data_IF_448635553109
#
_entry.id   IF_448635553109
#
_cell.length_a   1.000
_cell.length_b   1.000
_cell.length_c   1.000
_cell.angle_alpha   90.00
_cell.angle_beta   90.00
_cell.angle_gamma   90.00
#
_symmetry.space_group_name_H-M   'P 1'
#
loop_
_entity.id
_entity.type
_entity.pdbx_description
1 polymer ?
#
# COMPACT_ATOMS: atom_id res chain seq x y z
N UNK A 1 89.01 -13.44 -24.37
CA UNK A 1 87.86 -14.35 -23.34
C UNK A 1 87.36 -13.41 -22.68
N UNK A 2 86.10 -13.29 -23.30
CA UNK A 2 85.56 -11.96 -22.12
C UNK A 2 83.96 -13.27 -21.61
N UNK A 3 84.37 -13.13 -20.57
CA UNK A 3 82.66 -14.09 -20.19
C UNK A 3 81.71 -13.25 -19.67
N UNK A 4 80.87 -13.13 -19.87
CA UNK A 4 79.37 -12.12 -20.07
C UNK A 4 78.96 -12.90 -18.80
N UNK A 5 79.07 -12.01 -17.31
CA UNK A 5 78.19 -12.76 -16.80
C UNK A 5 76.56 -12.41 -16.72
N UNK A 6 75.96 -13.59 -15.95
CA UNK A 6 74.22 -13.40 -16.71
C UNK A 6 73.51 -12.61 -15.82
N UNK A 7 73.32 -11.61 -16.16
CA UNK A 7 72.30 -10.83 -15.06
C UNK A 7 71.31 -10.89 -14.65
N UNK A 8 70.74 -11.31 -13.42
CA UNK A 8 69.95 -11.16 -12.50
C UNK A 8 68.40 -10.94 -12.83
N UNK A 9 67.64 -11.93 -13.59
CA UNK A 9 66.29 -11.79 -14.11
C UNK A 9 65.74 -11.19 -12.62
N UNK A 10 65.35 -10.07 -12.75
CA UNK A 10 64.16 -9.45 -12.31
C UNK A 10 62.66 -10.15 -12.00
N UNK A 11 62.95 -10.83 -10.32
CA UNK A 11 61.84 -11.58 -10.31
C UNK A 11 60.80 -10.29 -9.69
N UNK A 12 59.74 -9.75 -10.74
CA UNK A 12 58.22 -9.11 -10.38
C UNK A 12 57.46 -9.56 -9.98
N UNK A 13 57.33 -9.63 -8.60
CA UNK A 13 56.82 -9.71 -7.60
C UNK A 13 55.21 -10.13 -8.27
N UNK A 14 54.84 -12.03 -8.33
CA UNK A 14 53.34 -11.44 -8.75
C UNK A 14 52.36 -10.85 -8.76
N UNK A 15 51.99 -10.22 -9.51
CA UNK A 15 50.74 -9.58 -9.76
C UNK A 15 49.41 -10.08 -9.46
N UNK A 16 48.91 -9.96 -7.90
CA UNK A 16 47.76 -9.86 -7.41
C UNK A 16 46.80 -9.45 -8.00
N UNK A 17 45.80 -9.78 -8.52
CA UNK A 17 44.69 -8.95 -8.79
C UNK A 17 44.12 -8.78 -7.86
N UNK A 18 43.79 -7.83 -7.56
CA UNK A 18 42.85 -7.14 -6.53
C UNK A 18 41.28 -6.24 -7.14
N UNK A 19 40.77 -6.83 -6.36
CA UNK A 19 39.39 -6.81 -7.06
C UNK A 19 38.69 -5.18 -6.87
N UNK A 20 39.04 -4.49 -5.90
CA UNK A 20 39.14 -3.73 -5.11
C UNK A 20 40.26 -2.73 -4.39
N UNK A 21 40.65 -1.38 -4.39
CA UNK A 21 41.46 -0.44 -3.88
C UNK A 21 41.25 -0.71 -2.75
N UNK A 22 42.50 -0.26 -1.52
CA UNK A 22 42.27 0.08 0.11
C UNK A 22 41.31 0.29 0.55
N UNK A 23 41.37 1.43 -0.45
CA UNK A 23 40.24 2.87 -0.07
C UNK A 23 38.37 2.26 0.21
N UNK A 24 38.20 1.44 -0.72
CA UNK A 24 37.19 0.41 -1.35
C UNK A 24 36.85 -0.42 -0.40
N UNK A 25 37.67 -1.01 -0.04
CA UNK A 25 37.71 -2.04 1.31
C UNK A 25 37.39 -1.59 2.59
N UNK A 26 38.14 -1.04 3.08
CA UNK A 26 37.89 0.25 4.30
C UNK A 26 36.31 0.85 3.87
N UNK A 27 36.09 1.58 3.24
CA UNK A 27 35.00 2.26 2.82
C UNK A 27 34.05 0.83 3.18
N UNK A 28 33.68 -0.57 2.66
CA UNK A 28 33.13 -1.51 2.53
C UNK A 28 32.74 -2.08 4.00
N UNK A 29 34.07 -2.02 4.23
CA UNK A 29 34.06 -2.64 6.00
C UNK A 29 33.18 -2.04 7.19
N UNK A 30 33.54 -0.28 6.52
CA UNK A 30 32.64 0.77 7.67
C UNK A 30 31.18 0.76 7.33
N UNK A 31 30.92 0.83 6.28
CA UNK A 31 29.32 0.59 5.62
C UNK A 31 28.79 -0.71 6.51
N UNK A 32 29.67 -1.97 6.04
CA UNK A 32 28.87 -3.32 7.15
C UNK A 32 28.90 -3.07 8.46
N UNK A 33 30.00 -2.47 8.96
CA UNK A 33 30.15 -1.74 10.65
C UNK A 33 29.06 -1.14 11.05
N UNK A 34 28.59 -0.21 9.87
CA UNK A 34 27.57 0.38 10.27
C UNK A 34 26.08 -0.05 10.28
N UNK A 35 25.82 -0.85 9.18
CA UNK A 35 24.81 -1.39 9.07
C UNK A 35 24.91 -2.78 9.97
N UNK A 36 25.63 -2.94 10.72
CA UNK A 36 25.56 -3.99 11.85
C UNK A 36 25.91 -3.16 13.08
N UNK A 37 25.69 -2.41 13.63
CA UNK A 37 25.59 -1.21 14.01
C UNK A 37 24.63 -0.94 14.58
N UNK A 38 23.68 -0.51 13.58
CA UNK A 38 22.30 0.19 13.16
C UNK A 38 21.21 -1.36 13.56
N UNK A 39 21.26 -2.54 12.85
CA UNK A 39 20.79 -3.42 13.92
C UNK A 39 20.58 -3.66 15.22
N UNK A 40 21.99 -3.82 15.80
CA UNK A 40 22.33 -3.69 17.09
C UNK A 40 21.74 -2.70 17.86
N UNK A 41 21.54 -2.14 17.44
CA UNK A 41 21.23 -0.31 17.81
C UNK A 41 19.72 -0.82 17.74
N UNK A 42 19.43 -1.36 16.80
CA UNK A 42 17.21 -1.48 16.36
C UNK A 42 17.01 -2.51 17.42
N UNK A 43 17.77 -3.63 17.40
CA UNK A 43 17.37 -4.55 18.88
C UNK A 43 16.94 -4.43 20.10
N UNK A 44 17.88 -3.31 19.96
CA UNK A 44 18.23 -2.79 21.64
C UNK A 44 17.40 -1.44 22.05
N UNK A 45 16.81 -0.84 20.86
CA UNK A 45 15.70 -0.21 20.99
C UNK A 45 14.01 -0.88 20.90
N UNK A 46 14.01 -1.54 20.39
CA UNK A 46 12.96 -2.96 20.44
C UNK A 46 12.98 -3.39 21.84
N UNK A 47 12.68 -2.94 23.00
CA UNK A 47 12.65 -4.17 24.14
C UNK A 47 11.75 -5.09 24.10
N UNK A 48 12.73 -6.38 23.37
CA UNK A 48 12.00 -7.40 23.01
C UNK A 48 12.20 -8.31 24.43
N UNK A 49 10.81 -8.41 25.34
CA UNK A 49 10.79 -8.70 26.61
C UNK A 49 11.10 -10.69 26.46
N UNK A 50 12.24 -11.37 26.56
CA UNK A 50 12.53 -12.46 26.16
C UNK A 50 10.90 -13.19 26.95
N UNK A 51 10.76 -13.02 28.27
CA UNK A 51 9.87 -13.54 28.51
C UNK A 51 8.16 -14.00 27.54
N UNK A 52 8.11 -13.04 26.90
CA UNK A 52 6.87 -13.33 25.99
C UNK A 52 7.28 -14.33 24.84
N UNK A 53 8.70 -14.08 24.19
CA UNK A 53 8.91 -15.26 23.32
C UNK A 53 8.49 -16.83 24.10
N UNK A 54 9.14 -16.83 25.32
CA UNK A 54 9.08 -18.66 25.95
C UNK A 54 7.66 -18.73 26.29
N UNK A 55 6.75 -17.94 26.50
CA UNK A 55 5.45 -17.98 27.17
C UNK A 55 4.63 -18.35 25.47
N UNK A 56 5.24 -17.98 24.17
CA UNK A 56 4.44 -17.44 23.35
C UNK A 56 3.61 -19.00 22.70
N UNK A 57 4.46 -19.85 22.85
CA UNK A 57 3.80 -21.03 22.50
C UNK A 57 2.70 -21.88 23.73
N UNK A 58 2.63 -21.47 24.50
CA UNK A 58 1.91 -21.87 25.37
C UNK A 58 0.31 -21.13 25.34
N UNK A 59 0.72 -19.85 25.28
CA UNK A 59 -0.38 -18.99 24.83
C UNK A 59 -0.54 -19.24 23.34
N UNK A 60 -0.43 -19.37 22.73
CA UNK A 60 -1.05 -20.07 21.27
C UNK A 60 -1.67 -21.23 21.40
N UNK A 61 -1.50 -22.32 22.55
CA UNK A 61 -1.56 -23.60 22.35
C UNK A 61 -3.20 -23.09 23.39
N UNK A 62 -3.34 -22.42 24.47
CA UNK A 62 -4.31 -22.22 24.91
C UNK A 62 -5.33 -21.10 24.13
N UNK A 63 -5.05 -20.81 23.25
CA UNK A 63 -5.75 -19.91 22.47
C UNK A 63 -6.47 -20.58 21.40
N UNK A 64 -5.78 -22.03 20.30
CA UNK A 64 -6.19 -22.63 19.92
C UNK A 64 -7.46 -23.88 20.93
N UNK A 65 -7.12 -23.90 21.68
CA UNK A 65 -8.22 -25.05 22.65
C UNK A 65 -9.54 -24.22 23.17
N UNK A 66 -9.44 -22.78 23.26
CA UNK A 66 -10.61 -22.24 23.42
C UNK A 66 -11.21 -22.02 22.06
N UNK A 67 -10.45 -21.76 20.94
CA UNK A 67 -11.25 -21.77 19.49
C UNK A 67 -11.84 -22.71 19.05
N UNK A 68 -11.69 -24.34 19.72
CA UNK A 68 -12.12 -25.30 19.61
C UNK A 68 -12.76 -25.77 20.55
N UNK A 69 -14.03 -26.32 20.67
CA UNK A 69 -14.76 -26.67 19.66
C UNK A 69 -15.61 -25.15 18.91
N UNK A 70 -16.07 -25.39 17.89
CA UNK A 70 -16.30 -23.98 17.30
C UNK A 70 -18.36 -24.28 17.64
N UNK A 71 -18.61 -22.68 18.13
CA UNK A 71 -20.12 -22.84 18.59
C UNK A 71 -20.66 -22.51 17.76
N UNK A 72 -21.64 -23.23 17.11
CA UNK A 72 -22.14 -23.15 15.80
C UNK A 72 -23.65 -22.06 16.63
N UNK A 73 -24.33 -22.82 17.49
CA UNK A 73 -25.45 -21.89 17.83
C UNK A 73 -25.39 -20.35 18.24
N UNK A 74 -23.79 -19.51 18.34
CA UNK A 74 -23.63 -18.90 18.89
C UNK A 74 -23.59 -17.44 17.06
N UNK A 75 -24.06 -18.67 15.99
CA UNK A 75 -23.51 -18.11 14.67
C UNK A 75 -24.65 -17.10 14.52
N UNK A 76 -26.26 -17.53 14.30
CA UNK A 76 -27.46 -16.93 14.32
C UNK A 76 -27.08 -15.10 14.83
N UNK A 77 -27.14 -15.57 16.16
CA UNK A 77 -27.29 -14.30 17.07
C UNK A 77 -26.67 -13.50 16.64
N UNK A 78 -24.60 -13.82 16.97
CA UNK A 78 -23.74 -12.60 17.12
C UNK A 78 -23.49 -12.61 16.08
N UNK A 79 -23.01 -13.80 14.94
CA UNK A 79 -22.01 -13.63 13.81
C UNK A 79 -22.12 -12.78 12.58
N UNK A 80 -23.43 -13.96 12.46
CA UNK A 80 -24.26 -13.27 11.23
C UNK A 80 -24.64 -11.53 10.99
N UNK A 81 -25.42 -10.99 12.03
CA UNK A 81 -25.52 -9.49 11.78
C UNK A 81 -24.18 -8.83 12.10
N UNK A 82 -23.35 -9.28 12.43
CA UNK A 82 -21.73 -8.79 13.02
C UNK A 82 -20.76 -8.24 10.71
N UNK A 83 -21.25 -9.90 10.67
CA UNK A 83 -20.87 -10.07 8.71
C UNK A 83 -21.64 -9.05 8.32
N UNK A 84 -22.97 -9.35 8.46
CA UNK A 84 -24.14 -8.58 7.65
C UNK A 84 -23.71 -7.15 7.23
N UNK A 85 -23.66 -6.70 9.01
CA UNK A 85 -22.95 -5.15 9.06
C UNK A 85 -21.49 -5.08 8.44
N UNK A 86 -20.41 -5.32 8.61
CA UNK A 86 -19.11 -5.66 7.57
C UNK A 86 -19.23 -5.43 6.54
N UNK A 87 -20.09 -6.42 5.81
CA UNK A 87 -20.74 -6.20 4.36
C UNK A 87 -21.16 -4.95 3.78
N UNK A 88 -22.19 -4.44 4.90
CA UNK A 88 -22.54 -3.17 4.65
C UNK A 88 -21.67 -1.77 4.44
N UNK A 89 -20.63 -1.74 5.34
CA UNK A 89 -19.92 -1.24 5.75
C UNK A 89 -18.72 -0.93 4.58
N UNK A 90 -18.35 -2.50 4.22
CA UNK A 90 -17.25 -2.71 3.17
C UNK A 90 -18.15 -2.04 1.64
N UNK A 91 -18.75 -1.93 1.89
CA UNK A 91 -19.76 -1.88 0.53
C UNK A 91 -20.05 -0.38 -0.15
N UNK A 92 -20.92 -0.06 1.06
CA UNK A 92 -20.85 1.80 0.95
C UNK A 92 -19.34 2.69 1.15
N UNK A 93 -18.52 1.97 1.54
CA UNK A 93 -17.38 2.44 1.86
C UNK A 93 -16.31 2.37 0.63
N UNK A 94 -16.76 1.41 -0.27
CA UNK A 94 -16.70 1.29 -1.33
C UNK A 94 -16.99 2.26 -2.54
N UNK A 95 -18.15 2.62 -2.40
CA UNK A 95 -19.02 2.78 -3.80
C UNK A 95 -18.76 4.80 -3.39
N UNK A 96 -18.60 4.97 -1.53
CA UNK A 96 -18.32 6.30 -1.53
C UNK A 96 -16.79 6.63 -2.12
N UNK A 97 -16.00 5.80 -1.57
CA UNK A 97 -14.68 6.17 -1.93
C UNK A 97 -14.42 6.10 -3.35
N UNK A 98 -15.31 5.49 -4.61
CA UNK A 98 -14.94 5.34 -6.13
C UNK A 98 -15.82 6.61 -6.66
N UNK A 99 -16.57 7.15 -5.60
CA UNK A 99 -17.51 8.29 -5.90
C UNK A 99 -16.78 9.57 -6.11
N UNK A 100 -16.06 9.49 -5.06
CA UNK A 100 -15.23 10.75 -4.76
C UNK A 100 -13.83 10.59 -5.58
N UNK A 101 -13.22 9.47 -5.41
CA UNK A 101 -11.81 9.14 -5.95
C UNK A 101 -12.03 9.60 -7.96
N UNK A 102 -13.01 8.97 -8.38
CA UNK A 102 -12.86 8.98 -9.94
C UNK A 102 -12.62 10.47 -10.13
N UNK A 103 -12.99 11.75 -9.78
CA UNK A 103 -13.34 13.09 -10.59
C UNK A 103 -11.17 13.40 -10.11
N UNK A 104 -10.97 12.91 -8.91
CA UNK A 104 -9.74 13.29 -8.45
C UNK A 104 -8.83 12.76 -9.28
N UNK A 105 -8.79 11.25 -9.60
CA UNK A 105 -8.37 10.14 -10.49
C UNK A 105 -8.35 11.31 -12.02
N UNK A 106 -9.15 10.96 -12.49
CA UNK A 106 -9.11 12.06 -13.90
C UNK A 106 -8.31 13.14 -13.92
N UNK A 107 -8.47 14.29 -12.96
CA UNK A 107 -7.86 15.59 -12.71
C UNK A 107 -6.30 14.93 -12.56
N UNK A 108 -5.99 13.87 -11.65
CA UNK A 108 -4.11 13.72 -11.46
C UNK A 108 -4.00 12.67 -12.70
N UNK A 109 -4.37 12.93 -13.60
CA UNK A 109 -3.82 11.68 -15.74
C UNK A 109 -3.49 12.79 -15.61
N UNK A 110 -2.29 12.76 -16.66
CA UNK A 110 -1.22 13.71 -17.15
C UNK A 110 -1.71 14.02 -18.77
N UNK A 111 -2.40 12.88 -19.04
CA UNK A 111 -2.98 13.11 -20.31
C UNK A 111 -4.55 13.56 -21.14
N UNK A 112 -5.09 13.71 -19.38
CA UNK A 112 -6.71 14.67 -19.62
C UNK A 112 -6.51 15.82 -19.03
N UNK A 113 -5.71 16.27 -17.87
CA UNK A 113 -5.67 17.68 -17.67
C UNK A 113 -4.37 18.68 -18.37
N UNK A 114 -5.13 19.39 -18.77
CA UNK A 114 -4.39 20.69 -19.10
C UNK A 114 -3.95 21.69 -18.70
N UNK A 115 -3.79 21.51 -17.23
CA UNK A 115 -3.26 22.10 -16.35
C UNK A 115 -1.99 21.55 -15.29
N UNK A 116 -0.63 21.85 -15.54
CA UNK A 116 -0.05 21.57 -14.79
C UNK A 116 -0.37 21.76 -13.13
N UNK A 117 -0.82 23.01 -12.75
CA UNK A 117 -1.38 23.39 -11.09
C UNK A 117 -2.38 22.02 -10.86
N UNK A 118 -3.74 21.65 -11.51
CA UNK A 118 -4.89 21.27 -11.14
C UNK A 118 -4.43 19.68 -11.28
N UNK A 119 -3.16 19.30 -11.61
CA UNK A 119 -3.06 17.97 -11.75
C UNK A 119 -1.86 17.94 -10.50
N UNK A 120 -1.20 18.68 -9.86
CA UNK A 120 -0.36 18.53 -8.77
C UNK A 120 -1.30 18.96 -8.06
N UNK A 121 -2.18 19.49 -7.77
CA UNK A 121 -3.45 19.77 -6.31
C UNK A 121 -4.21 18.35 -6.44
N UNK A 122 -4.31 17.22 -7.55
CA UNK A 122 -5.03 16.49 -7.35
C UNK A 122 -4.81 15.37 -6.86
N UNK A 123 -2.85 15.24 -7.37
CA UNK A 123 -1.74 13.72 -6.77
C UNK A 123 -1.66 14.83 -5.54
N UNK A 124 -1.57 16.01 -4.89
CA UNK A 124 -1.74 16.06 -3.85
C UNK A 124 -2.39 15.55 -2.50
N UNK A 125 -4.01 15.71 -3.03
CA UNK A 125 -5.27 15.20 -2.63
C UNK A 125 -4.89 13.79 -2.46
N UNK A 126 -4.62 13.51 -3.48
CA UNK A 126 -4.22 11.36 -3.37
C UNK A 126 -3.13 11.10 -2.79
N UNK A 127 -2.27 11.75 -2.87
CA UNK A 127 -0.75 11.73 -1.34
C UNK A 127 -0.99 11.81 -0.25
N UNK A 128 -1.57 13.22 0.29
CA UNK A 128 -1.97 13.50 1.28
C UNK A 128 -3.33 12.25 2.20
N UNK A 129 -4.47 12.00 1.13
CA UNK A 129 -5.50 10.75 1.25
C UNK A 129 -4.88 9.67 2.17
N UNK A 130 -3.57 9.29 1.14
CA UNK A 130 -2.87 7.91 1.24
C UNK A 130 -2.25 7.97 2.83
N UNK A 131 -0.93 9.61 3.26
CA UNK A 131 -0.39 9.45 4.01
C UNK A 131 -1.02 9.51 5.29
N UNK A 132 -1.97 9.69 5.81
CA UNK A 132 -2.94 10.23 6.75
C UNK A 132 -3.27 8.63 7.09
N UNK A 133 -2.70 8.30 8.72
CA UNK A 133 -3.22 6.80 8.90
C UNK A 133 -4.78 7.02 9.37
N UNK A 134 -5.76 5.53 9.34
CA UNK A 134 -6.98 5.74 8.77
C UNK A 134 -7.60 5.79 10.27
N UNK A 135 -6.80 6.01 11.17
CA UNK A 135 -6.97 6.12 12.94
C UNK A 135 -7.31 7.12 12.91
N UNK A 136 -6.34 8.10 12.59
CA UNK A 136 -6.78 10.21 12.40
C UNK A 136 -8.08 10.49 11.47
N UNK A 137 -8.39 9.36 10.51
CA UNK A 137 -9.46 9.77 10.18
C UNK A 137 -10.73 9.39 10.94
N UNK A 138 -10.76 8.37 11.21
CA UNK A 138 -11.19 7.50 12.15
C UNK A 138 -11.47 8.43 13.44
N UNK A 139 -11.06 8.72 13.96
CA UNK A 139 -11.40 9.72 15.39
C UNK A 139 -11.91 11.60 14.66
N UNK A 140 -11.35 11.86 13.51
CA UNK A 140 -12.04 12.76 12.92
C UNK A 140 -13.73 12.72 13.02
N UNK A 141 -13.92 12.05 12.71
CA UNK A 141 -15.21 11.45 12.35
C UNK A 141 -16.13 11.02 13.23
N UNK A 142 -15.27 10.25 14.16
CA UNK A 142 -16.02 9.93 16.08
C UNK A 142 -16.39 11.35 15.96
N UNK A 143 -15.78 12.39 16.55
CA UNK A 143 -15.56 13.70 16.84
C UNK A 143 -16.78 14.25 15.98
N UNK A 144 -17.12 14.30 14.87
CA UNK A 144 -17.85 15.06 14.17
C UNK A 144 -19.18 14.06 14.40
N UNK A 145 -19.59 12.78 13.88
CA UNK A 145 -20.86 12.30 13.87
C UNK A 145 -21.12 11.71 15.26
N UNK A 146 -19.94 11.52 16.01
CA UNK A 146 -19.96 10.41 17.32
C UNK A 146 -19.86 9.25 16.72
N UNK A 147 -19.45 8.13 17.42
CA UNK A 147 -18.87 6.39 17.21
C UNK A 147 -19.93 5.87 16.87
N UNK A 148 -19.80 5.27 16.05
CA UNK A 148 -20.67 4.25 14.99
C UNK A 148 -20.10 4.11 14.12
N UNK A 149 -21.08 3.00 13.22
CA UNK A 149 -20.84 2.47 11.75
C UNK A 149 -20.70 3.64 10.75
N UNK A 150 -21.14 4.42 10.52
CA UNK A 150 -21.12 5.36 9.79
C UNK A 150 -19.45 6.61 10.09
N UNK A 151 -19.28 6.91 10.62
CA UNK A 151 -17.77 7.43 10.74
C UNK A 151 -16.64 6.68 11.04
N UNK A 152 -17.06 4.90 10.65
CA UNK A 152 -16.01 3.97 10.41
C UNK A 152 -16.28 4.28 8.86
N UNK A 153 -17.27 4.19 8.21
CA UNK A 153 -16.94 3.85 6.97
C UNK A 153 -16.88 4.98 6.06
N UNK A 154 -16.76 6.48 6.78
CA UNK A 154 -16.49 7.52 6.10
C UNK A 154 -14.89 7.75 6.36
N UNK A 155 -14.36 7.05 7.58
CA UNK A 155 -12.94 7.26 7.88
C UNK A 155 -11.88 6.22 6.63
N UNK A 156 -12.94 5.33 6.30
CA UNK A 156 -12.32 4.08 5.28
C UNK A 156 -12.45 4.73 3.60
N UNK A 157 -13.88 5.14 3.58
CA UNK A 157 -13.78 5.97 2.12
C UNK A 157 -13.16 7.08 2.19
N UNK A 158 -12.47 7.82 2.88
CA UNK A 158 -11.56 8.82 2.44
C UNK A 158 -9.94 8.61 2.51
N UNK A 159 -9.91 7.74 3.55
CA UNK A 159 -8.39 6.76 3.07
C UNK A 159 -8.48 5.95 1.69
N UNK A 160 -9.28 5.64 1.14
CA UNK A 160 -9.56 5.05 0.07
C UNK A 160 -9.51 6.02 -1.30
N UNK A 161 -9.71 7.37 -1.17
CA UNK A 161 -9.72 8.16 -2.03
C UNK A 161 -7.92 8.33 -2.73
N UNK A 162 -6.98 8.35 -2.17
CA UNK A 162 -6.08 8.44 -2.47
C UNK A 162 -5.67 6.74 -3.20
N UNK A 163 -5.52 5.83 -2.91
CA UNK A 163 -5.87 4.48 -3.74
C UNK A 163 -6.30 4.42 -4.71
N UNK A 164 -7.50 4.54 -4.81
CA UNK A 164 -8.59 4.28 -5.92
C UNK A 164 -8.39 5.25 -6.88
N UNK A 165 -8.22 6.04 -6.59
CA UNK A 165 -8.03 7.59 -7.71
C UNK A 165 -6.44 7.46 -7.96
N UNK A 166 -5.62 6.72 -7.57
CA UNK A 166 -4.27 7.06 -8.18
C UNK A 166 -4.26 5.49 -9.19
N UNK A 167 -5.30 4.21 -8.60
CA UNK A 167 -4.87 3.33 -9.78
C UNK A 167 -6.28 3.35 -11.23
N UNK A 168 -7.25 4.56 -10.46
CA UNK A 168 -7.93 4.72 -11.70
C UNK A 168 -7.18 5.89 -12.65
N UNK A 169 -6.32 6.90 -12.03
CA UNK A 169 -5.47 7.64 -12.85
C UNK A 169 -4.63 7.00 -13.68
N UNK A 170 -3.46 6.01 -13.18
CA UNK A 170 -2.34 4.95 -13.83
C UNK A 170 -3.39 4.26 -14.81
N UNK A 171 -4.85 3.66 -15.24
CA UNK A 171 -5.13 3.27 -15.69
C UNK A 171 -5.47 4.13 -17.15
N UNK A 172 -5.94 5.72 -16.48
CA UNK A 172 -6.12 6.31 -17.61
C UNK A 172 -4.89 6.90 -18.50
N UNK A 173 -3.44 6.80 -17.49
CA UNK A 173 -2.07 7.19 -18.25
C UNK A 173 -1.95 5.82 -19.37
N UNK A 174 -2.34 4.54 -18.95
CA UNK A 174 -2.06 3.48 -19.84
C UNK A 174 -2.83 3.48 -21.14
N UNK A 175 -3.78 4.10 -21.34
CA UNK A 175 -4.86 3.70 -21.94
C UNK A 175 -3.83 4.18 -23.35
N UNK A 176 -4.25 3.59 -24.84
CA UNK A 176 -3.98 3.41 -26.24
C UNK A 176 -4.15 4.93 -26.98
N UNK A 177 -3.18 5.34 -27.12
CA UNK A 177 -3.52 6.59 -27.66
C UNK A 177 -3.90 5.97 -29.40
N UNK A 178 -3.67 5.52 -30.13
CA UNK A 178 -4.48 5.07 -31.90
C UNK A 178 -6.33 5.73 -31.32
N UNK A 179 -6.63 4.50 -30.62
CA UNK A 179 -8.41 5.06 -30.47
C UNK A 179 -8.53 6.31 -29.98
N UNK A 180 -7.43 7.09 -29.11
CA UNK A 180 -7.98 8.46 -28.67
C UNK A 180 -7.42 9.71 -29.66
N UNK A 181 -6.90 9.50 -30.51
CA UNK A 181 -6.44 10.54 -31.87
C UNK A 181 -7.48 10.18 -32.97
N UNK A 182 -7.67 8.59 -33.28
CA UNK A 182 -9.06 8.79 -33.95
C UNK A 182 -10.54 9.14 -33.58
N UNK A 183 -10.41 9.51 -32.71
CA UNK A 183 -11.56 10.13 -31.71
C UNK A 183 -11.70 11.29 -31.77
N UNK A 184 -10.75 12.25 -31.78
CA UNK A 184 -10.09 13.55 -31.00
C UNK A 184 -10.07 14.08 -32.63
N UNK A 185 -9.69 13.70 -33.36
CA UNK A 185 -9.52 13.32 -34.98
C UNK A 185 -11.18 13.78 -35.93
N UNK A 186 -12.02 13.77 -35.40
CA UNK A 186 -13.64 13.89 -36.17
C UNK A 186 -14.13 15.08 -35.09
N UNK A 187 -13.22 15.60 -34.30
CA UNK A 187 -13.97 16.89 -33.81
C UNK A 187 -14.55 16.81 -32.31
N UNK A 188 -14.77 15.86 -32.00
CA UNK A 188 -15.29 15.23 -30.62
C UNK A 188 -15.02 16.43 -29.86
N UNK A 189 -16.22 16.35 -28.63
CA UNK A 189 -15.89 16.90 -27.47
C UNK A 189 -15.07 16.44 -26.27
N UNK A 190 -14.27 16.79 -25.63
CA UNK A 190 -13.21 16.36 -24.41
C UNK A 190 -14.33 15.17 -23.49
N UNK A 191 -15.56 15.24 -23.38
CA UNK A 191 -16.32 14.13 -22.68
C UNK A 191 -16.86 13.50 -24.24
N UNK A 192 -16.83 13.72 -25.19
CA UNK A 192 -17.41 12.37 -25.46
C UNK A 192 -15.54 11.39 -26.06
N UNK A 193 -14.63 12.06 -25.69
CA UNK A 193 -13.09 11.63 -26.16
C UNK A 193 -13.34 10.36 -24.63
N UNK A 194 -13.19 11.18 -23.65
CA UNK A 194 -13.34 10.45 -22.06
C UNK A 194 -14.39 9.12 -22.49
N UNK A 195 -15.93 9.24 -22.65
CA UNK A 195 -16.62 8.08 -22.82
C UNK A 195 -16.51 7.55 -24.22
N UNK A 196 -15.85 7.94 -25.44
CA UNK A 196 -15.79 6.88 -26.86
C UNK A 196 -14.26 6.55 -26.56
N UNK A 197 -13.18 6.98 -26.06
CA UNK A 197 -12.26 6.33 -26.22
C UNK A 197 -11.24 5.97 -24.96
N UNK A 198 -11.39 6.56 -23.85
CA UNK A 198 -10.64 6.44 -22.65
C UNK A 198 -11.82 5.16 -22.04
N UNK A 199 -13.05 5.14 -22.00
CA UNK A 199 -13.64 4.25 -20.79
C UNK A 199 -13.83 2.83 -21.62
N UNK A 200 -13.59 2.84 -22.59
CA UNK A 200 -13.83 1.56 -23.04
C UNK A 200 -12.44 0.32 -23.16
N UNK A 201 -11.28 1.25 -23.07
CA UNK A 201 -10.32 1.08 -22.40
C UNK A 201 -9.64 0.69 -21.08
N UNK A 202 -10.52 1.62 -19.63
CA UNK A 202 -9.98 1.33 -18.63
C UNK A 202 -11.50 0.65 -17.95
N UNK A 203 -12.28 0.34 -18.45
CA UNK A 203 -13.47 -0.43 -17.77
C UNK A 203 -13.11 -1.50 -16.98
N UNK A 204 -12.22 -2.60 -17.78
CA UNK A 204 -11.95 -3.71 -17.33
C UNK A 204 -10.95 -3.80 -15.95
N UNK A 205 -10.13 -2.43 -16.06
CA UNK A 205 -9.22 -2.12 -15.07
C UNK A 205 -9.99 -1.59 -13.70
N UNK A 206 -11.09 -0.49 -14.29
CA UNK A 206 -11.91 0.06 -13.34
C UNK A 206 -12.72 -1.03 -12.29
N UNK A 207 -13.13 -1.57 -13.19
CA UNK A 207 -13.63 -3.16 -11.95
C UNK A 207 -12.97 -3.57 -11.49
N UNK A 208 -11.71 -4.12 -11.61
CA UNK A 208 -10.80 -4.57 -10.98
C UNK A 208 -10.37 -4.38 -10.02
N UNK A 209 -10.18 -2.50 -9.54
CA UNK A 209 -9.83 -1.38 -8.98
C UNK A 209 -11.03 -1.82 -8.08
N UNK A 210 -12.34 -1.43 -8.09
CA UNK A 210 -13.38 -1.35 -7.37
C UNK A 210 -13.50 -2.69 -6.44
N UNK A 211 -13.03 -3.85 -7.02
CA UNK A 211 -13.25 -5.23 -7.14
C UNK A 211 -12.44 -5.69 -5.76
N UNK A 212 -11.78 -5.36 -6.19
CA UNK A 212 -10.18 -5.36 -5.06
C UNK A 212 -10.25 -4.27 -3.54
N UNK A 213 -10.87 -3.31 -4.06
CA UNK A 213 -11.04 -2.29 -3.22
C UNK A 213 -12.10 -3.08 -2.15
N UNK A 214 -12.89 -3.56 -2.76
CA UNK A 214 -14.11 -3.97 -1.88
C UNK A 214 -13.70 -5.25 -0.88
N UNK A 215 -13.35 -6.05 -1.77
CA UNK A 215 -12.65 -7.39 -1.33
C UNK A 215 -11.81 -6.91 0.16
N UNK A 216 -10.55 -6.10 -0.18
CA UNK A 216 -9.36 -5.15 1.01
C UNK A 216 -10.26 -5.42 1.91
N UNK A 217 -11.82 -4.34 1.86
CA UNK A 217 -12.36 -3.70 2.73
C UNK A 217 -13.47 -4.88 3.61
N UNK A 218 -13.68 -5.70 2.88
CA UNK A 218 -14.90 -6.81 3.38
C UNK A 218 -13.60 -7.48 4.29
N UNK A 219 -12.35 -8.26 4.12
CA UNK A 219 -11.20 -8.73 4.74
C UNK A 219 -11.22 -8.34 6.56
N UNK A 220 -10.92 -6.94 6.51
CA UNK A 220 -10.24 -5.90 6.87
C UNK A 220 -11.58 -6.13 8.58
N UNK A 221 -12.30 -6.12 7.98
CA UNK A 221 -13.33 -5.87 9.10
C UNK A 221 -13.72 -6.92 9.66
N UNK A 222 -13.54 -8.55 9.11
CA UNK A 222 -13.87 -9.34 9.48
C UNK A 222 -13.10 -10.03 10.54
N UNK A 223 -11.73 -8.80 10.37
CA UNK A 223 -10.63 -9.18 11.55
C UNK A 223 -10.88 -8.87 12.89
N UNK A 224 -11.81 -7.65 13.21
CA UNK A 224 -12.53 -6.75 14.16
C UNK A 224 -13.90 -7.44 15.25
N UNK A 225 -13.98 -8.36 15.57
CA UNK A 225 -14.77 -8.62 16.07
C UNK A 225 -15.49 -7.56 17.03
N UNK A 226 -16.72 -6.67 16.90
CA UNK A 226 -17.31 -5.24 17.35
C UNK A 226 -17.50 -6.37 18.86
N UNK A 227 -16.88 -5.73 20.05
CA UNK A 227 -17.06 -6.08 21.37
C UNK A 227 -18.10 -5.65 21.78
N UNK A 228 -19.58 -5.59 21.52
CA UNK A 228 -20.93 -5.04 22.26
C UNK A 228 -20.43 -5.72 23.57
N UNK A 229 -19.69 -5.24 24.50
CA UNK A 229 -19.80 -5.57 25.86
C UNK A 229 -21.58 -4.32 26.38
N UNK A 230 -22.58 -5.62 26.36
CA UNK A 230 -23.40 -5.16 26.98
C UNK A 230 -23.13 -4.10 28.15
N UNK A 231 -23.60 -3.69 28.64
CA UNK A 231 -24.00 -2.85 29.98
C UNK A 231 -25.22 -2.96 30.35
N UNK A 232 -25.51 -4.16 31.15
CA UNK A 232 -27.12 -4.26 31.88
C UNK A 232 -26.43 -3.26 33.44
#
# INVERSE_FOLDING_TARGET
MNAHAPTLRDTAAPRVWQRYSLGQRLLRFALYLLVVAAIVQAIRGVEVIPEFLYDAPEQMADLFQRMWPVDWAYYPGGVHNALVETLHIATLGTILSVFMAVPVGLLAANNLTPSKTINMLARLILVSSRSVNSLVWALLFIAIFGPGALAGTLAIAFRSIGFVGKLVGEAIEEAQRGPIEAVTATGASKASVIWYAYWPQIRPAFWSIVLLRWDILSLIHISEPTRRRGIS
#
